data_IF_552033145775
#
_entry.id   IF_552033145775
#
_cell.length_a   1.000
_cell.length_b   1.000
_cell.length_c   1.000
_cell.angle_alpha   90.00
_cell.angle_beta   90.00
_cell.angle_gamma   90.00
#
_symmetry.space_group_name_H-M   'P 1'
#
loop_
_entity.id
_entity.type
_entity.pdbx_description
1 polymer ?
#
# COMPACT_ATOMS: atom_id res chain seq x y z
N UNK A 1 0.98 -46.28 -5.58
CA UNK A 1 1.58 -45.51 -6.31
C UNK A 1 0.79 -43.93 -6.00
N UNK A 2 -0.22 -44.57 -6.29
CA UNK A 2 -1.34 -43.47 -6.43
C UNK A 2 -0.88 -42.40 -5.00
N UNK A 3 -1.51 -43.24 -3.94
CA UNK A 3 -1.35 -43.01 -2.95
C UNK A 3 0.08 -42.15 -2.46
N UNK A 4 1.24 -42.47 -2.87
CA UNK A 4 2.38 -42.03 -2.75
C UNK A 4 2.52 -40.47 -3.43
N UNK A 5 2.09 -40.49 -4.44
CA UNK A 5 2.28 -39.12 -5.31
C UNK A 5 1.26 -38.03 -5.12
N UNK A 6 -0.07 -38.53 -3.87
CA UNK A 6 -1.09 -37.83 -3.52
C UNK A 6 -0.32 -37.35 -1.68
N UNK A 7 0.60 -37.89 -1.25
CA UNK A 7 1.14 -37.78 -0.06
C UNK A 7 2.57 -36.37 -0.39
N UNK A 8 2.84 -36.95 -1.11
CA UNK A 8 4.52 -35.75 -2.29
C UNK A 8 3.27 -34.88 -2.52
N UNK A 9 2.45 -34.79 -3.31
CA UNK A 9 1.58 -33.64 -3.44
C UNK A 9 0.70 -32.74 -1.91
N UNK A 10 0.92 -32.98 -1.21
CA UNK A 10 -0.06 -32.67 0.25
C UNK A 10 1.12 -32.01 1.25
N UNK A 11 2.55 -32.57 1.12
CA UNK A 11 3.66 -31.76 1.54
C UNK A 11 3.80 -30.67 0.81
N UNK A 12 4.02 -30.90 -0.63
CA UNK A 12 4.37 -29.75 -1.03
C UNK A 12 3.46 -28.74 -0.93
N UNK A 13 2.07 -28.75 -1.04
CA UNK A 13 1.11 -27.31 -0.59
C UNK A 13 1.32 -27.24 0.28
N UNK A 14 1.32 -27.89 1.37
CA UNK A 14 1.47 -27.67 2.50
C UNK A 14 2.70 -26.24 2.80
N UNK A 15 3.62 -26.92 2.48
CA UNK A 15 5.06 -26.19 2.83
C UNK A 15 4.81 -24.76 1.67
N UNK A 16 4.05 -25.11 0.30
CA UNK A 16 3.94 -23.59 -0.32
C UNK A 16 3.02 -22.64 0.46
N UNK A 17 2.00 -23.42 1.31
CA UNK A 17 0.97 -22.42 1.67
C UNK A 17 1.63 -21.87 3.29
N UNK A 18 2.53 -22.66 3.88
CA UNK A 18 3.40 -21.93 4.88
C UNK A 18 4.08 -20.73 4.56
N UNK A 19 4.56 -21.33 3.69
CA UNK A 19 6.02 -19.85 2.96
C UNK A 19 5.04 -18.93 2.64
N UNK A 20 3.61 -19.19 1.62
CA UNK A 20 3.01 -17.91 1.72
C UNK A 20 2.59 -16.97 2.87
N UNK A 21 2.34 -17.98 4.40
CA UNK A 21 1.55 -17.05 5.26
C UNK A 21 2.88 -16.64 5.42
N UNK A 22 4.12 -16.82 5.85
CA UNK A 22 5.55 -16.31 6.34
C UNK A 22 5.66 -15.26 5.55
N UNK A 23 5.42 -15.22 4.23
CA UNK A 23 5.90 -13.94 3.35
C UNK A 23 4.75 -12.73 3.65
N UNK A 24 3.41 -12.95 3.65
CA UNK A 24 2.38 -12.11 4.15
C UNK A 24 2.33 -11.30 5.48
N UNK A 25 3.39 -12.25 6.64
CA UNK A 25 3.61 -11.98 8.43
C UNK A 25 4.85 -11.09 8.14
N UNK A 26 5.84 -11.08 7.69
CA UNK A 26 7.05 -10.33 7.26
C UNK A 26 6.78 -8.46 7.48
N UNK A 27 7.55 -8.49 8.20
CA UNK A 27 7.42 -6.63 8.30
C UNK A 27 6.82 -6.05 6.33
N UNK A 28 6.42 -5.43 6.55
CA UNK A 28 6.11 -4.55 5.32
C UNK A 28 6.80 -3.97 4.52
N UNK A 29 8.50 -3.69 5.66
CA UNK A 29 9.60 -2.89 4.97
C UNK A 29 9.08 -1.21 5.38
N UNK A 30 7.83 -0.85 5.92
CA UNK A 30 7.24 0.42 6.07
C UNK A 30 6.38 1.02 7.81
N UNK A 31 6.39 1.68 8.32
CA UNK A 31 5.48 2.01 8.94
C UNK A 31 4.49 2.40 9.28
N UNK A 32 3.29 1.54 9.05
CA UNK A 32 2.30 2.25 8.93
C UNK A 32 1.75 2.91 10.56
N UNK A 33 2.05 2.81 11.15
CA UNK A 33 1.98 3.89 12.52
C UNK A 33 2.06 5.32 12.17
N UNK A 34 0.49 5.72 12.56
CA UNK A 34 1.01 7.57 12.44
C UNK A 34 0.93 7.40 10.61
N UNK A 35 0.66 6.76 9.97
CA UNK A 35 0.20 7.25 8.56
C UNK A 35 -1.24 7.38 8.23
N UNK A 36 -1.77 8.40 7.71
CA UNK A 36 -3.13 8.84 7.18
C UNK A 36 -2.94 9.40 5.35
N UNK A 37 -3.42 8.09 5.02
CA UNK A 37 -3.66 7.99 3.42
C UNK A 37 -5.36 8.84 3.75
N UNK A 38 -5.11 9.50 2.41
CA UNK A 38 -6.64 10.05 1.39
C UNK A 38 -6.54 9.77 0.26
N UNK A 39 -7.74 9.31 -0.43
CA UNK A 39 -7.76 9.56 -2.02
C UNK A 39 -8.39 10.59 -2.23
N UNK A 40 -8.06 11.25 -3.20
CA UNK A 40 -8.65 12.66 -3.78
C UNK A 40 -9.15 12.27 -5.20
N UNK A 41 -9.85 12.20 -5.62
CA UNK A 41 -10.65 11.64 -6.72
C UNK A 41 -11.29 13.07 -7.06
N UNK A 42 -10.23 13.80 -8.23
CA UNK A 42 -10.50 15.34 -8.83
C UNK A 42 -10.97 14.92 -10.38
N UNK A 43 -12.32 15.55 -10.56
CA UNK A 43 -12.50 15.46 -11.73
C UNK A 43 -11.68 15.63 -12.71
N UNK A 44 -11.77 15.86 -14.19
CA UNK A 44 -11.00 15.92 -14.82
C UNK A 44 -11.24 17.48 -15.81
N UNK A 45 -11.28 18.63 -14.90
CA UNK A 45 -11.30 19.76 -15.12
C UNK A 45 -9.92 20.61 -15.14
N UNK A 46 -9.10 20.04 -14.55
CA UNK A 46 -7.60 20.47 -14.21
C UNK A 46 -6.90 19.98 -15.73
N UNK A 47 -6.16 20.94 -16.51
CA UNK A 47 -4.92 20.61 -17.51
C UNK A 47 -3.69 20.24 -16.79
N UNK A 48 -2.85 19.86 -18.02
CA UNK A 48 -1.77 18.97 -17.38
C UNK A 48 -0.67 19.88 -16.69
N UNK A 49 -1.06 20.93 -17.38
CA UNK A 49 0.06 22.36 -16.35
C UNK A 49 -0.48 22.60 -15.51
N UNK A 50 -1.49 22.55 -14.95
CA UNK A 50 -2.18 22.80 -13.52
C UNK A 50 -2.22 22.14 -12.60
N UNK A 51 -1.98 20.72 -12.46
CA UNK A 51 -2.12 19.60 -12.03
C UNK A 51 -0.55 19.54 -10.80
N UNK A 52 0.45 20.31 -11.02
CA UNK A 52 1.76 20.26 -10.41
C UNK A 52 1.31 21.30 -9.40
N UNK A 53 1.16 22.49 -9.88
CA UNK A 53 0.80 23.78 -8.75
C UNK A 53 -0.63 23.43 -7.81
N UNK A 54 -1.14 23.00 -8.31
CA UNK A 54 -2.32 22.09 -7.48
C UNK A 54 -2.15 21.57 -5.93
N UNK A 55 -1.68 20.35 -6.68
CA UNK A 55 -1.21 19.31 -5.22
C UNK A 55 0.25 20.21 -4.58
N UNK A 56 0.74 20.79 -5.11
CA UNK A 56 2.21 21.56 -4.49
C UNK A 56 1.12 22.47 -2.97
N UNK A 57 -0.17 23.39 -3.39
CA UNK A 57 -0.96 23.82 -2.72
C UNK A 57 -1.67 23.57 -1.42
N UNK A 58 -1.73 22.05 -1.94
CA UNK A 58 -2.85 21.08 -1.12
C UNK A 58 -1.85 20.46 -0.12
N UNK A 59 -0.52 19.92 -0.41
CA UNK A 59 0.60 19.84 0.35
C UNK A 59 1.00 20.65 1.24
N UNK A 60 1.22 21.74 1.19
CA UNK A 60 1.54 23.37 1.68
C UNK A 60 0.45 22.98 2.81
N UNK A 61 -0.60 23.37 2.43
CA UNK A 61 -2.20 23.82 2.81
C UNK A 61 -1.75 22.11 4.22
N UNK A 62 -1.53 21.63 3.88
CA UNK A 62 -1.54 19.91 4.69
C UNK A 62 -0.53 20.21 5.85
N UNK A 63 0.43 20.56 5.52
CA UNK A 63 1.76 20.61 6.23
C UNK A 63 1.36 21.69 7.39
N UNK A 64 0.60 22.28 6.94
CA UNK A 64 0.19 23.87 8.15
C UNK A 64 -0.98 23.45 9.43
N UNK A 65 -1.49 22.04 9.25
CA UNK A 65 -2.21 21.82 10.38
C UNK A 65 -1.09 21.10 11.43
N UNK A 66 -1.59 21.00 12.66
CA UNK A 66 -0.89 20.76 13.86
C UNK A 66 -1.34 19.52 13.95
N UNK A 67 0.08 18.83 13.85
CA UNK A 67 0.32 17.21 14.68
C UNK A 67 0.92 16.64 13.05
N UNK A 68 0.52 17.20 11.86
CA UNK A 68 1.54 16.72 10.42
C UNK A 68 2.95 17.09 10.99
N UNK A 69 3.77 15.98 10.60
CA UNK A 69 4.94 15.74 10.29
C UNK A 69 5.52 15.66 8.83
N UNK A 70 5.01 15.14 8.48
CA UNK A 70 5.27 15.26 7.12
C UNK A 70 3.89 14.95 5.73
N UNK A 71 4.21 15.20 4.61
CA UNK A 71 2.96 15.09 3.78
C UNK A 71 3.74 14.35 2.27
N UNK A 72 2.97 13.29 1.72
CA UNK A 72 3.23 13.19 0.43
C UNK A 72 2.58 13.13 -0.59
N UNK A 73 2.74 12.68 -2.09
CA UNK A 73 1.33 12.56 -2.78
C UNK A 73 2.07 11.25 -3.69
N UNK A 74 1.37 9.85 -3.67
CA UNK A 74 0.99 8.70 -4.26
C UNK A 74 0.79 8.23 -4.86
N UNK A 75 0.66 8.30 -6.14
CA UNK A 75 -0.07 7.78 -7.15
C UNK A 75 -0.87 5.60 -6.62
N UNK A 76 -0.43 5.42 -5.56
CA UNK A 76 -0.22 4.14 -5.78
C UNK A 76 0.30 3.84 -4.02
N UNK A 77 -0.89 4.36 -2.89
CA UNK A 77 -0.36 4.46 -1.31
C UNK A 77 0.61 2.52 -0.97
N UNK A 78 0.88 2.83 -0.41
CA UNK A 78 1.87 1.21 -0.21
C UNK A 78 0.74 0.27 0.60
N UNK A 79 0.07 0.73 1.46
CA UNK A 79 -1.49 0.26 1.99
C UNK A 79 -2.51 1.02 2.45
N UNK A 80 -3.38 0.98 1.29
CA UNK A 80 -4.72 1.36 1.66
C UNK A 80 -5.46 0.97 2.63
N UNK A 81 -5.29 1.86 4.01
CA UNK A 81 -5.75 0.71 5.33
C UNK A 81 -7.18 0.30 5.21
N UNK A 82 -8.11 0.04 3.92
CA UNK A 82 -9.10 0.06 4.28
C UNK A 82 -9.49 -1.61 4.48
#
# INVERSE_FOLDING_TARGET
VETALAVVLAVGSGLLAHDLVRVTRDDPGFRPEGLMAMTLNLEPRYGRDEWVPMWERIMDNARSLPGVSSVAVATQAPWDGT
#
